data_IF_879178892573
#
_entry.id   IF_879178892573
#
_cell.length_a   1.000
_cell.length_b   1.000
_cell.length_c   1.000
_cell.angle_alpha   90.00
_cell.angle_beta   90.00
_cell.angle_gamma   90.00
#
_symmetry.space_group_name_H-M   'P 1'
#
loop_
_entity.id
_entity.type
_entity.pdbx_description
1 polymer ?
#
# COMPACT_ATOMS: atom_id res chain seq x y z
N UNK A 1 -2.46 -1.94 -18.07
CA UNK A 1 -4.05 -2.84 -17.51
C UNK A 1 -5.29 -1.73 -18.12
N UNK A 2 -6.46 -2.45 -18.43
CA UNK A 2 -7.82 -1.46 -18.42
C UNK A 2 -8.10 -0.74 -17.22
N UNK A 3 -8.79 0.02 -17.21
CA UNK A 3 -9.46 0.40 -16.22
C UNK A 3 -11.21 -0.12 -16.12
N UNK A 4 -11.25 -0.88 -14.67
CA UNK A 4 -12.26 -1.77 -14.55
C UNK A 4 -13.37 -0.72 -13.54
N UNK A 5 -14.80 -0.99 -14.07
CA UNK A 5 -15.82 -0.03 -13.43
C UNK A 5 -16.07 -1.12 -12.48
N UNK A 6 -15.93 -0.83 -10.95
CA UNK A 6 -16.52 -1.48 -10.02
C UNK A 6 -18.09 -1.24 -9.24
N UNK A 7 -19.02 -1.97 -9.15
CA UNK A 7 -20.06 -1.28 -8.96
C UNK A 7 -19.87 -0.27 -7.68
N UNK A 8 -21.00 0.31 -6.80
CA UNK A 8 -20.72 1.07 -5.45
C UNK A 8 -20.70 0.33 -4.36
N UNK A 9 -21.26 -1.13 -4.30
CA UNK A 9 -21.73 -1.71 -3.34
C UNK A 9 -20.58 -2.90 -3.32
N UNK A 10 -19.40 -2.82 -3.80
CA UNK A 10 -17.97 -3.70 -3.75
C UNK A 10 -17.76 -3.64 -2.82
N UNK A 11 -17.18 -5.08 -2.18
CA UNK A 11 -16.76 -4.36 -0.81
C UNK A 11 -15.09 -3.88 -0.98
N UNK A 12 -14.46 -4.28 -1.95
CA UNK A 12 -13.27 -3.23 -2.76
C UNK A 12 -13.29 -1.99 -2.66
N UNK A 13 -14.96 -1.90 -3.12
CA UNK A 13 -14.98 -0.06 -3.33
C UNK A 13 -15.26 0.48 -1.83
N UNK A 14 -15.86 -0.25 -1.10
CA UNK A 14 -16.23 0.46 0.24
C UNK A 14 -14.95 0.17 1.17
N UNK A 15 -13.95 -0.78 0.99
CA UNK A 15 -12.74 -0.79 2.17
C UNK A 15 -12.24 0.62 1.11
N UNK A 16 -11.88 1.06 -0.37
CA UNK A 16 -10.90 1.85 -0.52
C UNK A 16 -11.39 3.36 0.04
N UNK A 17 -12.67 3.35 -0.42
CA UNK A 17 -13.29 4.80 0.11
C UNK A 17 -13.20 5.03 1.65
N UNK A 18 -13.69 3.99 2.71
CA UNK A 18 -12.94 3.90 4.30
C UNK A 18 -11.58 4.29 4.46
N UNK A 19 -10.57 3.89 3.62
CA UNK A 19 -8.96 3.99 3.61
C UNK A 19 -8.46 5.52 3.13
N UNK A 20 -9.21 6.14 1.92
CA UNK A 20 -9.40 7.52 1.31
C UNK A 20 -9.61 8.21 2.75
N UNK A 21 -11.02 8.32 2.76
CA UNK A 21 -11.25 9.10 4.54
C UNK A 21 -10.66 8.76 5.50
N UNK A 22 -9.84 8.05 6.01
CA UNK A 22 -8.84 7.64 7.22
C UNK A 22 -7.68 8.75 6.30
N UNK A 23 -7.28 8.33 5.36
CA UNK A 23 -5.66 9.37 4.62
C UNK A 23 -6.21 10.92 5.03
N UNK A 24 -7.59 11.35 4.31
CA UNK A 24 -7.95 12.66 4.64
C UNK A 24 -8.08 13.13 6.18
N UNK A 25 -8.53 12.90 6.57
CA UNK A 25 -8.61 13.10 8.42
C UNK A 25 -7.68 13.30 8.93
N UNK A 26 -6.72 11.94 8.61
CA UNK A 26 -5.48 12.13 8.88
C UNK A 26 -4.62 12.81 8.81
N UNK A 27 -4.38 13.88 7.54
CA UNK A 27 -4.06 15.01 6.68
C UNK A 27 -4.32 16.42 7.14
N UNK A 28 -5.50 16.58 7.18
CA UNK A 28 -6.32 17.72 7.90
C UNK A 28 -6.03 18.37 9.53
N UNK A 29 -5.91 19.83 9.30
CA UNK A 29 -5.57 19.92 10.58
C UNK A 29 -6.48 21.16 11.09
N UNK A 30 -7.59 21.57 10.26
CA UNK A 30 -8.59 22.06 10.48
C UNK A 30 -10.11 21.81 9.96
N UNK A 31 -11.13 22.47 11.14
CA UNK A 31 -12.35 21.86 10.93
C UNK A 31 -12.61 20.90 11.65
N UNK A 32 -13.82 19.53 10.90
CA UNK A 32 -14.37 18.58 11.14
C UNK A 32 -14.00 16.98 10.71
N UNK A 33 -14.18 15.87 11.02
CA UNK A 33 -13.86 15.10 10.37
C UNK A 33 -14.87 14.53 9.10
N UNK A 34 -14.89 14.35 8.23
CA UNK A 34 -15.37 13.69 7.23
C UNK A 34 -15.75 12.19 7.45
N UNK A 35 -16.71 11.90 7.24
CA UNK A 35 -17.84 10.64 7.00
C UNK A 35 -18.08 10.38 5.86
N UNK A 36 -18.38 9.25 4.99
CA UNK A 36 -18.75 8.79 3.65
C UNK A 36 -20.71 8.78 4.06
N UNK A 37 -20.90 9.37 2.91
CA UNK A 37 -22.28 9.71 2.92
C UNK A 37 -22.58 8.62 1.71
N UNK A 38 -21.61 8.68 0.42
CA UNK A 38 -22.05 7.62 -0.64
C UNK A 38 -21.32 7.36 -1.66
N UNK A 39 -20.89 5.74 -2.21
CA UNK A 39 -20.22 6.19 -3.30
C UNK A 39 -20.72 6.33 -4.38
N UNK A 40 -20.14 7.14 -5.66
CA UNK A 40 -21.01 7.78 -6.56
C UNK A 40 -20.64 6.84 -7.98
N UNK A 41 -19.07 6.68 -7.96
CA UNK A 41 -18.87 5.69 -8.76
C UNK A 41 -17.05 5.32 -8.56
N UNK A 42 -16.79 4.02 -8.71
CA UNK A 42 -15.33 3.41 -8.28
C UNK A 42 -14.73 3.06 -10.01
N UNK A 43 -13.67 3.27 -10.01
CA UNK A 43 -12.72 2.60 -11.23
C UNK A 43 -11.61 1.91 -10.53
N UNK A 44 -11.68 1.10 -10.88
CA UNK A 44 -9.84 0.48 -10.46
C UNK A 44 -9.21 -0.03 -11.53
N UNK A 45 -7.49 0.30 -11.70
CA UNK A 45 -6.68 0.52 -12.45
C UNK A 45 -5.97 -0.79 -11.96
N UNK A 46 -5.63 -1.88 -11.90
CA UNK A 46 -4.96 -3.07 -11.71
C UNK A 46 -3.32 -2.59 -12.10
N UNK A 47 -2.50 -2.65 -11.47
CA UNK A 47 -1.03 -2.83 -11.37
C UNK A 47 -0.44 -3.92 -10.99
N UNK A 48 0.44 -4.42 -12.01
CA UNK A 48 1.13 -6.00 -11.93
C UNK A 48 2.11 -5.77 -10.60
N UNK A 49 2.92 -4.88 -10.25
CA UNK A 49 3.40 -4.83 -9.00
C UNK A 49 3.08 -4.52 -7.91
N UNK A 50 2.34 -3.13 -7.57
CA UNK A 50 1.67 -2.17 -6.39
C UNK A 50 0.51 -2.48 -6.43
N UNK A 51 -0.45 -3.59 -6.87
CA UNK A 51 -1.70 -3.79 -6.42
C UNK A 51 -2.24 -3.14 -7.11
N UNK A 52 -3.23 -2.24 -6.66
CA UNK A 52 -4.71 -1.52 -7.37
C UNK A 52 -4.84 -0.04 -7.26
N UNK A 53 -4.65 1.12 -8.17
CA UNK A 53 -4.93 2.24 -7.74
C UNK A 53 -6.42 2.62 -7.72
N UNK A 54 -7.16 3.15 -7.18
CA UNK A 54 -8.62 3.21 -7.21
C UNK A 54 -9.05 4.51 -7.26
N UNK A 55 -9.64 4.99 -8.38
CA UNK A 55 -10.35 6.66 -8.66
C UNK A 55 -11.64 6.61 -8.15
N UNK A 56 -12.26 7.37 -6.89
CA UNK A 56 -13.05 7.28 -6.00
C UNK A 56 -13.96 8.52 -6.35
N UNK A 57 -15.10 8.30 -6.53
CA UNK A 57 -16.27 9.60 -6.44
C UNK A 57 -16.74 9.36 -5.35
N UNK A 58 -16.53 10.02 -4.07
CA UNK A 58 -17.29 10.00 -3.05
C UNK A 58 -18.29 11.42 -2.53
N UNK A 59 -19.18 11.24 -1.96
CA UNK A 59 -19.82 12.03 -1.60
C UNK A 59 -19.82 11.54 0.01
N UNK A 60 -19.30 12.85 1.10
CA UNK A 60 -18.72 13.30 2.24
C UNK A 60 -19.36 14.06 3.05
N UNK A 61 -19.98 13.93 4.27
CA UNK A 61 -20.19 14.96 5.54
C UNK A 61 -19.54 14.83 6.10
N UNK A 62 -19.44 16.27 7.02
CA UNK A 62 -19.21 16.31 8.35
C UNK A 62 -19.54 15.98 9.54
N UNK A 63 -18.59 15.29 10.66
CA UNK A 63 -19.06 14.72 11.43
C UNK A 63 -18.72 15.64 12.96
N UNK A 64 -19.34 15.17 13.90
CA UNK A 64 -19.16 16.52 15.45
C UNK A 64 -18.12 16.58 15.98
N UNK A 65 -17.11 15.36 15.39
CA UNK A 65 -15.30 15.07 15.71
C UNK A 65 -14.40 16.12 15.17
N UNK A 66 -14.01 16.89 15.74
CA UNK A 66 -13.03 17.78 15.68
C UNK A 66 -11.84 17.23 14.35
N UNK A 67 -11.30 17.03 13.33
CA UNK A 67 -10.02 16.59 12.83
C UNK A 67 -8.98 16.64 14.10
N UNK A 68 -8.31 17.75 14.74
CA UNK A 68 -7.49 17.19 15.61
C UNK A 68 -7.83 16.24 16.98
N UNK A 69 -9.07 15.61 16.73
CA UNK A 69 -9.52 14.80 17.89
C UNK A 69 -8.56 13.51 17.26
N UNK A 70 -8.53 13.00 16.36
CA UNK A 70 -7.28 11.71 15.38
C UNK A 70 -8.41 10.84 15.48
N UNK A 71 -9.89 10.78 15.60
CA UNK A 71 -10.49 9.84 15.86
C UNK A 71 -11.10 9.59 14.51
N UNK A 72 -11.79 7.92 14.27
CA UNK A 72 -12.01 7.54 13.40
C UNK A 72 -13.46 8.14 13.25
N UNK A 73 -13.99 7.75 11.97
CA UNK A 73 -14.99 8.81 11.37
C UNK A 73 -16.32 7.92 11.76
N UNK A 74 -16.03 7.10 12.01
CA UNK A 74 -17.53 5.65 12.29
C UNK A 74 -17.64 5.56 13.83
N UNK A 75 -16.88 6.64 14.37
CA UNK A 75 -16.62 6.63 15.95
C UNK A 75 -16.96 8.28 16.54
N UNK A 76 -17.72 8.63 15.43
CA UNK A 76 -18.39 9.97 15.11
C UNK A 76 -19.64 10.11 15.45
N UNK A 77 -20.50 11.25 15.94
CA UNK A 77 -21.96 11.23 15.85
C UNK A 77 -22.19 11.92 14.32
N UNK A 78 -23.06 11.68 13.27
CA UNK A 78 -23.59 12.31 12.47
C UNK A 78 -23.87 13.62 12.73
N UNK A 79 -23.70 14.93 12.39
CA UNK A 79 -24.05 15.84 12.67
C UNK A 79 -25.77 15.69 11.42
N UNK A 80 -27.01 15.86 12.11
CA UNK A 80 -28.07 15.93 11.38
C UNK A 80 -28.33 17.12 10.50
N UNK A 81 -27.31 17.79 9.65
CA UNK A 81 -27.51 18.98 9.28
C UNK A 81 -26.74 18.80 7.83
N UNK A 82 -27.41 18.45 7.28
CA UNK A 82 -27.32 18.18 5.88
C UNK A 82 -26.51 19.17 4.86
N UNK A 83 -25.59 19.38 4.83
CA UNK A 83 -24.50 20.63 4.51
C UNK A 83 -23.83 18.78 3.43
N UNK A 84 -24.42 19.20 2.34
CA UNK A 84 -23.95 17.82 0.73
C UNK A 84 -22.48 18.40 0.75
N UNK A 85 -21.69 18.37 1.09
CA UNK A 85 -20.21 18.64 0.28
C UNK A 85 -19.86 17.52 -0.95
N UNK A 86 -20.17 18.00 -1.86
CA UNK A 86 -19.61 17.04 -3.26
C UNK A 86 -18.22 17.40 -3.09
N UNK A 87 -17.08 16.51 -3.01
CA UNK A 87 -15.88 16.42 -3.67
C UNK A 87 -15.64 15.82 -4.12
N UNK A 88 -15.27 16.03 -5.42
CA UNK A 88 -14.22 15.04 -6.37
C UNK A 88 -12.99 14.47 -5.89
N UNK A 89 -12.84 13.50 -5.27
CA UNK A 89 -11.23 12.98 -4.50
C UNK A 89 -10.65 12.06 -5.73
N UNK A 90 -9.11 12.60 -7.25
CA UNK A 90 -8.47 10.98 -7.70
C UNK A 90 -7.60 10.98 -6.21
N UNK A 91 -7.90 9.80 -5.28
CA UNK A 91 -6.40 9.49 -4.68
C UNK A 91 -5.99 8.35 -5.71
N UNK A 92 -4.53 8.12 -5.27
CA UNK A 92 -3.50 7.14 -5.39
C UNK A 92 -3.44 6.50 -4.13
N UNK A 93 -4.04 5.08 -3.79
CA UNK A 93 -4.00 4.51 -2.62
C UNK A 93 -2.88 3.97 -2.54
N UNK A 94 -1.58 4.02 -1.83
CA UNK A 94 -0.73 2.97 -1.21
C UNK A 94 -1.53 2.97 0.27
N UNK A 95 -1.48 1.80 0.58
CA UNK A 95 -2.11 1.37 1.85
C UNK A 95 -1.02 1.46 2.83
N UNK A 96 -1.19 2.53 3.73
CA UNK A 96 -0.21 2.67 4.90
C UNK A 96 0.51 1.49 5.40
N UNK A 97 1.63 0.94 5.56
CA UNK A 97 2.13 -0.18 6.36
C UNK A 97 1.51 -0.59 7.65
N UNK A 98 1.48 0.40 8.50
CA UNK A 98 0.70 0.59 9.91
C UNK A 98 -0.86 0.41 9.86
N UNK A 99 -1.64 0.57 8.67
CA UNK A 99 -3.18 0.09 8.34
C UNK A 99 -3.12 -1.61 8.55
N UNK A 100 -2.25 -1.78 7.99
CA UNK A 100 -2.14 -3.65 7.77
C UNK A 100 -2.13 -4.26 9.38
N UNK A 101 -1.15 -3.33 9.69
CA UNK A 101 -0.99 -4.57 11.36
C UNK A 101 -1.82 -3.99 12.55
N UNK A 102 -2.90 -2.98 11.88
CA UNK A 102 -4.18 -2.84 12.97
C UNK A 102 -5.21 -3.98 12.73
N UNK A 103 -5.29 -4.32 11.58
CA UNK A 103 -6.04 -5.41 11.12
C UNK A 103 -5.79 -7.04 10.66
N UNK A 104 -4.18 -7.37 10.58
CA UNK A 104 -3.57 -8.25 10.91
C UNK A 104 -2.67 -8.37 11.39
N UNK A 105 -2.12 -8.70 12.23
CA UNK A 105 -0.95 -8.19 13.21
C UNK A 105 -0.05 -9.28 13.05
N UNK A 106 -0.30 -10.93 12.08
CA UNK A 106 0.42 -11.83 11.57
C UNK A 106 0.81 -11.76 10.16
N UNK A 107 0.00 -10.46 9.20
CA UNK A 107 0.04 -10.50 8.10
C UNK A 107 1.78 -10.12 7.80
N UNK A 108 2.70 -10.06 6.91
CA UNK A 108 4.31 -9.70 6.64
C UNK A 108 3.90 -8.06 6.11
N UNK A 109 4.29 -7.18 6.82
CA UNK A 109 4.21 -5.67 6.53
C UNK A 109 5.36 -5.34 5.89
N UNK A 110 5.36 -4.28 5.06
CA UNK A 110 6.89 -4.08 4.08
C UNK A 110 7.64 -3.14 5.58
N UNK A 111 8.58 -3.81 5.73
CA UNK A 111 10.05 -3.03 6.54
C UNK A 111 10.51 -2.11 6.01
N UNK A 112 11.31 -0.89 6.21
CA UNK A 112 12.51 -0.21 5.74
C UNK A 112 13.59 -0.99 5.15
N UNK A 113 13.25 -1.24 3.63
CA UNK A 113 14.61 -2.13 3.10
C UNK A 113 15.75 -1.68 3.37
N UNK A 114 16.12 -1.02 4.33
CA UNK A 114 17.43 -0.51 4.55
C UNK A 114 18.20 -0.94 5.36
N UNK A 115 17.91 -1.65 6.25
CA UNK A 115 18.34 -2.51 7.47
C UNK A 115 19.69 -3.71 6.93
N UNK A 116 20.41 -3.53 7.57
CA UNK A 116 21.66 -4.56 7.15
C UNK A 116 21.42 -5.91 6.92
N UNK A 117 20.18 -6.68 7.71
CA UNK A 117 20.02 -8.17 7.44
C UNK A 117 18.83 -7.89 5.90
N UNK A 118 18.40 -7.41 5.50
CA UNK A 118 17.77 -7.02 4.10
C UNK A 118 18.81 -7.61 2.70
N UNK A 119 19.51 -6.42 3.02
CA UNK A 119 20.93 -6.11 2.13
C UNK A 119 21.92 -8.07 2.62
N UNK A 120 21.85 -8.07 3.32
CA UNK A 120 22.40 -9.68 3.64
C UNK A 120 21.55 -10.87 2.78
N UNK A 121 20.73 -10.76 2.79
CA UNK A 121 19.51 -11.47 2.44
C UNK A 121 19.32 -11.43 0.92
N UNK A 122 19.32 -10.44 0.38
CA UNK A 122 19.55 -10.01 -1.03
C UNK A 122 20.77 -10.60 -1.35
N UNK A 123 22.12 -10.22 -0.96
CA UNK A 123 23.17 -10.85 -1.26
C UNK A 123 23.65 -12.60 -1.41
N UNK A 124 23.23 -13.30 -0.16
CA UNK A 124 22.89 -14.41 -0.36
C UNK A 124 21.99 -14.99 -1.68
N UNK A 125 20.73 -14.68 -1.72
CA UNK A 125 19.84 -14.46 -2.37
C UNK A 125 20.16 -14.99 -4.31
N UNK A 126 21.12 -13.50 -4.16
CA UNK A 126 22.07 -13.21 -5.72
C UNK A 126 22.86 -14.28 -5.89
N UNK A 127 23.68 -14.59 -5.04
CA UNK A 127 24.74 -15.75 -4.87
C UNK A 127 24.24 -16.55 -5.32
N UNK A 128 23.28 -17.04 -4.61
CA UNK A 128 22.70 -18.86 -4.93
C UNK A 128 22.11 -18.45 -6.59
N UNK A 129 21.37 -17.52 -6.75
CA UNK A 129 21.43 -17.39 -8.27
C UNK A 129 22.43 -17.06 -8.92
N UNK A 130 23.62 -16.56 -8.84
CA UNK A 130 24.51 -16.45 -10.06
C UNK A 130 25.46 -17.73 -10.18
N UNK A 131 25.18 -18.70 -9.20
CA UNK A 131 25.54 -20.12 -9.38
C UNK A 131 24.61 -20.79 -10.45
N UNK A 132 23.27 -21.23 -9.65
CA UNK A 132 22.25 -22.05 -10.76
C UNK A 132 21.31 -21.13 -12.13
N UNK A 133 21.71 -20.20 -12.33
CA UNK A 133 21.48 -19.53 -13.43
C UNK A 133 22.03 -19.64 -14.74
N UNK A 134 21.16 -20.37 -15.58
CA UNK A 134 21.46 -20.35 -17.14
C UNK A 134 22.56 -18.69 -17.76
N UNK A 135 22.46 -17.99 -17.00
CA UNK A 135 22.78 -16.38 -17.35
C UNK A 135 24.41 -16.77 -17.94
N UNK A 136 25.10 -15.64 -18.76
CA UNK A 136 26.37 -15.74 -19.56
C UNK A 136 27.11 -14.70 -18.47
N UNK A 137 26.74 -13.89 -17.55
CA UNK A 137 27.30 -13.18 -16.66
C UNK A 137 26.92 -12.97 -15.10
N UNK A 138 27.33 -12.28 -14.28
CA UNK A 138 27.46 -12.36 -13.22
C UNK A 138 26.22 -11.61 -13.04
N UNK A 139 25.56 -11.40 -12.04
CA UNK A 139 25.16 -9.57 -11.64
C UNK A 139 25.26 -8.94 -10.25
N UNK A 140 25.20 -7.72 -9.89
CA UNK A 140 25.53 -7.68 -8.62
C UNK A 140 24.02 -7.18 -7.94
N UNK A 141 23.72 -6.75 -6.58
CA UNK A 141 22.38 -6.15 -6.01
C UNK A 141 22.71 -4.38 -6.13
N UNK A 142 22.14 -3.98 -6.62
CA UNK A 142 22.01 -2.28 -7.42
C UNK A 142 21.23 -1.74 -6.46
N UNK A 143 19.59 -2.23 -6.00
CA UNK A 143 18.98 -1.74 -4.70
C UNK A 143 18.08 -2.82 -4.16
N UNK A 144 18.12 -3.01 -2.59
CA UNK A 144 16.89 -3.56 -1.91
C UNK A 144 15.50 -2.77 -2.06
N UNK A 145 14.36 -3.09 -2.90
CA UNK A 145 13.26 -1.83 -3.40
C UNK A 145 12.18 -2.49 -1.93
N UNK A 146 12.53 -3.53 -1.38
CA UNK A 146 11.28 -3.68 -0.43
C UNK A 146 11.46 -4.99 0.53
N UNK A 147 10.96 -5.16 1.51
CA UNK A 147 11.87 -6.29 2.82
C UNK A 147 10.23 -6.07 3.72
N UNK A 148 10.22 -7.23 4.21
CA UNK A 148 9.24 -8.05 5.09
C UNK A 148 9.89 -9.47 5.99
N UNK A 149 9.08 -9.43 7.15
CA UNK A 149 9.18 -10.68 7.95
C UNK A 149 8.16 -11.44 8.58
N UNK A 150 7.77 -11.94 7.46
CA UNK A 150 6.95 -12.97 7.79
C UNK A 150 7.15 -13.95 8.58
N UNK A 151 6.07 -14.67 9.60
CA UNK A 151 6.53 -15.77 10.25
C UNK A 151 6.09 -17.10 9.74
N UNK A 152 6.09 -17.88 9.23
CA UNK A 152 6.27 -19.08 8.36
C UNK A 152 5.89 -20.36 9.23
N UNK A 153 7.15 -20.89 9.25
CA UNK A 153 8.25 -22.21 10.01
C UNK A 153 9.38 -21.51 11.34
N UNK A 154 9.26 -20.48 11.00
CA UNK A 154 10.46 -19.30 11.98
C UNK A 154 10.67 -17.77 11.32
N UNK A 155 11.61 -16.66 11.86
CA UNK A 155 11.53 -15.73 11.50
C UNK A 155 12.40 -16.05 9.81
N UNK A 156 11.65 -15.58 8.68
CA UNK A 156 12.13 -15.72 7.63
C UNK A 156 11.77 -14.26 6.71
N UNK A 157 13.39 -13.50 5.88
CA UNK A 157 13.20 -12.46 5.30
C UNK A 157 12.89 -12.64 4.16
N UNK A 158 11.88 -11.59 3.54
CA UNK A 158 11.65 -11.61 1.85
C UNK A 158 11.60 -10.33 1.56
N UNK A 159 12.66 -10.40 0.57
CA UNK A 159 13.61 -9.51 -0.16
C UNK A 159 13.27 -9.18 -1.36
N UNK A 160 13.08 -8.10 -1.93
CA UNK A 160 12.74 -7.47 -3.39
C UNK A 160 13.98 -6.33 -3.88
N UNK A 161 14.82 -6.82 -5.05
CA UNK A 161 15.87 -6.14 -4.99
C UNK A 161 16.19 -5.72 -6.57
N UNK A 162 17.00 -5.07 -7.35
CA UNK A 162 17.12 -5.24 -8.80
C UNK A 162 18.50 -5.38 -8.19
N UNK A 163 18.81 -6.55 -9.67
CA UNK A 163 20.21 -6.33 -10.26
C UNK A 163 20.88 -5.99 -11.15
N UNK A 164 22.28 -5.57 -11.29
CA UNK A 164 22.45 -5.48 -12.39
C UNK A 164 23.83 -5.82 -13.10
N UNK A 165 23.57 -6.62 -14.25
CA UNK A 165 24.68 -7.11 -14.97
C UNK A 165 26.28 -6.71 -15.02
N UNK A 166 27.46 -7.58 -14.70
CA UNK A 166 28.49 -7.09 -14.57
C UNK A 166 29.04 -7.77 -15.19
N UNK A 167 30.51 -7.03 -15.78
CA UNK A 167 31.30 -7.41 -17.02
C UNK A 167 31.71 -8.39 -16.34
N UNK A 168 31.65 -9.50 -15.61
CA UNK A 168 32.46 -11.10 -15.21
C UNK A 168 31.60 -11.89 -16.37
N UNK A 169 32.00 -13.07 -16.82
CA UNK A 169 31.36 -13.41 -17.82
C UNK A 169 31.43 -14.86 -16.55
N UNK A 170 30.32 -15.99 -16.61
CA UNK A 170 30.78 -17.38 -15.93
C UNK A 170 31.36 -18.08 -16.64
N UNK A 171 31.60 -17.59 -18.18
CA UNK A 171 32.17 -18.71 -18.81
C UNK A 171 33.45 -18.71 -18.62
N UNK A 172 34.20 -17.60 -18.06
CA UNK A 172 36.30 -17.36 -18.11
C UNK A 172 36.40 -17.84 -16.81
N UNK A 173 36.12 -18.78 -16.62
CA UNK A 173 36.21 -19.67 -15.33
C UNK A 173 36.37 -21.34 -15.92
#
# INVERSE_FOLDING_TARGET
>A
AALLSLTCDDTAAEKAADLALCQINAYRNEGYILSLYRIFCVQEHPQEITGSVFYLNLDVVEVECHVLSRKFWKNCMAIFDHTTLRILYSYLISVPPGYIWTVCPDCPVDENPTEPKDLEAAVQSLAKFNVESEQTHYFSVLNVSRASMPWIEGPACFVEFLIQETSSSKNDT
#
